data_IF_061645070582
#
_entry.id   IF_061645070582
#
_cell.length_a   1.000
_cell.length_b   1.000
_cell.length_c   1.000
_cell.angle_alpha   90.00
_cell.angle_beta   90.00
_cell.angle_gamma   90.00
#
_symmetry.space_group_name_H-M   'P 1'
#
loop_
_entity.id
_entity.type
_entity.pdbx_description
1 polymer ?
#
# COMPACT_ATOMS: atom_id res chain seq x y z
N UNK A 1 60.06 64.28 -20.12
CA UNK A 1 60.47 64.00 -18.73
C UNK A 1 59.12 63.93 -17.73
N UNK A 2 58.22 62.97 -18.04
CA UNK A 2 57.35 63.23 -16.54
C UNK A 2 56.35 61.92 -16.37
N UNK A 3 56.77 60.74 -16.04
CA UNK A 3 55.84 60.25 -15.46
C UNK A 3 54.64 60.11 -14.84
N UNK A 4 53.64 59.78 -15.58
CA UNK A 4 52.39 59.32 -14.74
C UNK A 4 52.08 58.00 -14.41
N UNK A 5 52.23 58.10 -13.06
CA UNK A 5 51.54 56.86 -12.04
C UNK A 5 50.04 56.56 -12.44
N UNK A 6 49.31 56.00 -12.98
CA UNK A 6 48.06 55.25 -12.68
C UNK A 6 47.88 54.43 -11.88
N UNK A 7 46.85 54.78 -10.76
CA UNK A 7 46.46 54.09 -10.12
C UNK A 7 45.34 53.55 -10.38
N UNK A 8 45.54 51.72 -10.23
CA UNK A 8 44.25 50.49 -10.58
C UNK A 8 43.28 50.78 -9.00
N UNK A 9 42.03 51.24 -9.57
CA UNK A 9 41.16 51.06 -8.26
C UNK A 9 40.54 49.28 -8.26
N UNK A 10 40.93 48.65 -7.58
CA UNK A 10 40.11 47.23 -7.53
C UNK A 10 38.76 47.53 -7.11
N UNK A 11 37.75 47.60 -7.65
CA UNK A 11 36.25 47.42 -6.95
C UNK A 11 35.84 45.85 -6.57
N UNK A 12 35.86 45.26 -5.70
CA UNK A 12 35.39 43.75 -4.88
C UNK A 12 34.45 44.23 -4.94
N UNK A 13 33.60 43.54 -5.51
CA UNK A 13 31.54 43.20 -5.62
C UNK A 13 32.24 41.91 -4.60
N UNK A 14 31.38 42.26 -3.66
CA UNK A 14 30.92 41.23 -2.93
C UNK A 14 29.29 41.02 -3.09
N UNK A 15 29.60 39.19 -3.48
CA UNK A 15 28.00 38.85 -3.89
C UNK A 15 27.48 38.07 -2.87
N UNK A 16 26.70 38.98 -2.48
CA UNK A 16 26.00 38.33 -1.12
C UNK A 16 24.76 37.05 -1.77
N UNK A 17 25.25 36.20 -1.32
CA UNK A 17 24.39 34.79 -1.91
C UNK A 17 23.35 34.96 -0.49
N UNK A 18 21.74 35.45 -0.44
CA UNK A 18 20.92 35.11 0.10
C UNK A 18 20.81 33.88 0.13
N UNK A 19 20.84 32.66 1.14
CA UNK A 19 20.34 31.53 0.94
C UNK A 19 18.93 31.48 1.14
N UNK A 20 18.14 31.78 0.31
CA UNK A 20 16.65 31.51 0.42
C UNK A 20 16.59 29.68 1.43
N UNK A 21 16.43 30.42 2.74
CA UNK A 21 15.62 29.25 3.18
C UNK A 21 13.96 28.89 2.46
N UNK A 22 13.69 28.04 2.10
CA UNK A 22 12.71 27.69 1.90
C UNK A 22 11.94 27.07 3.23
N UNK A 23 11.32 27.61 3.38
CA UNK A 23 11.09 26.98 5.00
C UNK A 23 9.85 25.52 4.53
N UNK A 24 10.41 24.34 4.80
CA UNK A 24 9.80 23.70 4.74
C UNK A 24 8.07 23.34 5.15
N UNK A 25 7.56 22.90 3.94
CA UNK A 25 6.05 23.00 4.18
C UNK A 25 5.59 22.38 5.00
N UNK A 26 4.45 23.01 5.89
CA UNK A 26 4.21 22.33 7.23
C UNK A 26 3.25 20.90 6.47
N UNK A 27 3.44 20.16 7.02
CA UNK A 27 2.32 19.15 7.09
C UNK A 27 0.78 19.09 7.45
N UNK A 28 0.01 18.47 6.49
CA UNK A 28 -2.04 18.83 6.69
C UNK A 28 -1.97 18.64 8.36
N UNK A 29 -2.84 19.44 8.82
CA UNK A 29 -3.28 19.31 9.98
C UNK A 29 -3.63 17.71 10.79
N UNK A 30 -4.02 16.86 9.88
CA UNK A 30 -4.44 15.58 10.22
C UNK A 30 -3.03 14.78 10.72
N UNK A 31 -1.99 15.40 9.97
CA UNK A 31 -0.87 14.76 9.96
C UNK A 31 0.19 15.39 11.42
N UNK A 32 -0.71 16.12 11.89
CA UNK A 32 0.09 16.80 12.96
C UNK A 32 -0.54 16.55 14.37
N UNK A 33 -1.27 16.48 14.29
CA UNK A 33 -2.89 16.36 15.36
C UNK A 33 -3.18 14.33 15.66
N UNK A 34 -2.88 13.38 14.49
CA UNK A 34 -3.50 12.55 13.93
C UNK A 34 -4.94 12.29 14.17
N UNK A 35 -5.73 13.52 14.02
CA UNK A 35 -7.36 13.60 13.59
C UNK A 35 -7.91 13.51 11.93
N UNK A 36 -7.42 12.49 11.89
CA UNK A 36 -8.26 11.93 10.26
C UNK A 36 -10.03 12.04 10.29
N UNK A 37 -10.64 12.53 9.16
CA UNK A 37 -11.96 12.32 8.91
C UNK A 37 -12.18 11.82 7.42
N UNK A 38 -13.16 11.23 7.04
CA UNK A 38 -12.79 11.03 5.93
C UNK A 38 -14.90 10.78 5.36
N UNK A 39 -14.75 10.65 3.72
CA UNK A 39 -15.95 10.67 3.24
C UNK A 39 -15.84 9.09 2.76
N UNK A 40 -16.90 8.42 2.79
CA UNK A 40 -16.70 7.01 2.32
C UNK A 40 -17.82 6.98 1.20
N UNK A 41 -17.48 6.26 0.21
CA UNK A 41 -18.67 6.29 -0.86
C UNK A 41 -18.68 4.94 -0.61
N UNK A 42 -19.94 4.74 -1.72
CA UNK A 42 -20.66 3.42 -1.95
C UNK A 42 -19.58 2.38 -2.49
N UNK A 43 -19.94 1.37 -2.38
CA UNK A 43 -19.24 0.54 -2.94
C UNK A 43 -18.72 0.33 -4.41
N UNK A 44 -17.43 0.42 -4.88
CA UNK A 44 -17.27 0.71 -6.01
C UNK A 44 -17.02 -0.69 -7.06
N UNK A 45 -16.63 -1.87 -6.12
CA UNK A 45 -16.26 -3.32 -7.23
C UNK A 45 -17.16 -4.07 -5.94
N UNK A 46 -17.71 -4.88 -6.60
CA UNK A 46 -18.02 -5.75 -5.58
C UNK A 46 -17.83 -7.41 -6.30
N UNK A 47 -18.29 -8.56 -5.85
CA UNK A 47 -17.61 -9.75 -6.19
C UNK A 47 -17.91 -10.02 -7.34
N UNK A 48 -17.81 -11.02 -8.34
CA UNK A 48 -17.64 -10.93 -9.70
C UNK A 48 -18.75 -11.94 -9.70
N UNK A 49 -19.84 -11.91 -10.89
CA UNK A 49 -20.75 -12.96 -10.94
C UNK A 49 -20.38 -13.95 -11.20
N UNK A 50 -20.85 -15.44 -10.44
CA UNK A 50 -20.63 -17.22 -11.08
C UNK A 50 -20.20 -17.13 -12.49
N UNK A 51 -18.89 -17.85 -12.52
CA UNK A 51 -18.28 -18.69 -13.59
C UNK A 51 -18.66 -20.17 -13.73
N UNK A 52 -19.71 -20.87 -14.59
CA UNK A 52 -19.65 -22.43 -14.66
C UNK A 52 -20.26 -22.50 -12.69
N UNK A 53 -19.02 -23.93 -12.25
CA UNK A 53 -18.84 -24.24 -11.30
C UNK A 53 -18.58 -23.61 -9.59
N UNK A 54 -17.42 -22.67 -10.24
CA UNK A 54 -16.97 -21.06 -9.66
C UNK A 54 -18.09 -20.34 -9.08
N UNK A 55 -17.79 -20.05 -7.79
CA UNK A 55 -18.89 -19.19 -7.06
C UNK A 55 -18.05 -18.78 -6.28
N UNK A 56 -18.43 -16.65 -6.62
CA UNK A 56 -17.81 -15.83 -5.50
C UNK A 56 -18.30 -15.12 -4.76
N UNK A 57 -17.10 -15.03 -3.50
CA UNK A 57 -17.96 -14.59 -2.33
C UNK A 57 -17.26 -12.90 -2.20
N UNK A 58 -16.22 -12.89 -2.18
CA UNK A 58 -15.72 -11.52 -2.03
C UNK A 58 -14.92 -10.87 -2.84
N UNK A 59 -14.48 -9.45 -3.01
CA UNK A 59 -13.84 -9.37 -3.49
C UNK A 59 -12.95 -8.73 -2.57
N UNK A 60 -11.49 -8.35 -2.26
CA UNK A 60 -10.40 -7.96 -1.02
C UNK A 60 -8.80 -7.62 -1.93
N UNK A 61 -8.32 -7.28 -0.75
CA UNK A 61 -7.09 -6.83 -1.01
C UNK A 61 -6.03 -5.71 -2.23
N UNK A 62 -7.22 -5.09 -1.94
CA UNK A 62 -6.92 -4.32 -3.57
C UNK A 62 -5.00 -3.41 -3.42
N UNK A 63 -4.86 -3.89 -4.40
CA UNK A 63 -3.71 -2.49 -5.02
C UNK A 63 -4.00 -2.06 -6.61
N UNK A 64 -3.86 -0.80 -6.29
CA UNK A 64 -4.14 -0.06 -7.52
C UNK A 64 -3.14 0.98 -7.65
N UNK A 65 -3.20 1.11 -9.38
CA UNK A 65 -1.98 2.29 -9.81
C UNK A 65 -2.91 2.90 -11.33
N UNK A 66 -2.74 4.16 -11.53
CA UNK A 66 -3.20 5.05 -12.23
C UNK A 66 -1.61 5.02 -13.16
N UNK A 67 -2.36 4.54 -14.24
CA UNK A 67 -1.08 4.22 -16.07
C UNK A 67 -2.10 4.64 -17.32
N UNK A 68 -1.44 5.62 -18.13
CA UNK A 68 -2.19 5.36 -19.39
C UNK A 68 -3.84 5.77 -19.49
N UNK A 69 -3.90 6.59 -18.84
CA UNK A 69 -5.23 6.94 -18.26
C UNK A 69 -6.32 6.31 -18.00
N UNK A 70 -6.03 5.09 -17.35
CA UNK A 70 -6.72 4.06 -16.87
C UNK A 70 -6.24 3.83 -15.51
N UNK A 71 -6.96 3.35 -14.47
CA UNK A 71 -6.70 2.23 -13.10
C UNK A 71 -6.65 1.08 -13.67
N UNK A 72 -5.39 0.14 -13.25
CA UNK A 72 -4.98 -0.72 -12.80
C UNK A 72 -5.23 -1.15 -11.61
N UNK A 73 -6.32 -2.06 -11.50
CA UNK A 73 -6.65 -2.77 -9.98
C UNK A 73 -6.43 -4.33 -10.20
N UNK A 74 -5.50 -4.57 -8.90
CA UNK A 74 -5.39 -6.10 -8.65
C UNK A 74 -5.94 -5.99 -7.57
N UNK A 75 -6.80 -7.26 -6.88
CA UNK A 75 -7.49 -7.77 -5.91
C UNK A 75 -7.13 -8.95 -6.09
N UNK A 76 -7.57 -9.68 -4.74
CA UNK A 76 -8.06 -10.80 -4.20
C UNK A 76 -9.65 -11.17 -4.57
N UNK A 77 -9.92 -12.27 -5.11
CA UNK A 77 -11.18 -12.55 -4.99
C UNK A 77 -11.30 -14.24 -4.14
N UNK A 78 -12.28 -14.47 -3.41
CA UNK A 78 -12.57 -15.75 -2.67
C UNK A 78 -13.82 -15.92 -2.98
N UNK A 79 -13.84 -17.62 -3.32
CA UNK A 79 -14.71 -18.49 -3.83
C UNK A 79 -14.87 -19.96 -3.61
N UNK A 80 -15.24 -20.47 -4.37
CA UNK A 80 -15.13 -22.02 -4.16
C UNK A 80 -15.46 -22.43 -5.62
N UNK A 81 -14.97 -23.83 -5.91
CA UNK A 81 -13.95 -24.76 -5.52
C UNK A 81 -12.71 -24.42 -5.44
N UNK A 82 -12.26 -23.17 -5.86
CA UNK A 82 -11.04 -22.51 -5.91
C UNK A 82 -10.65 -20.94 -5.15
N UNK A 83 -10.50 -21.06 -3.75
CA UNK A 83 -10.39 -19.99 -2.44
C UNK A 83 -9.79 -18.83 -2.58
N UNK A 84 -8.55 -18.95 -3.55
CA UNK A 84 -8.15 -17.24 -3.87
C UNK A 84 -7.30 -17.32 -5.32
N UNK A 85 -7.69 -16.41 -5.97
CA UNK A 85 -7.18 -16.08 -6.92
C UNK A 85 -7.02 -14.22 -6.97
N UNK A 86 -6.32 -13.88 -8.07
CA UNK A 86 -6.19 -12.72 -7.83
C UNK A 86 -6.88 -12.42 -9.36
N UNK A 87 -7.37 -11.13 -9.51
CA UNK A 87 -8.51 -10.83 -10.44
C UNK A 87 -8.07 -9.13 -11.03
N UNK A 88 -7.69 -9.07 -12.22
CA UNK A 88 -6.98 -7.47 -12.72
C UNK A 88 -8.59 -7.08 -13.39
N UNK A 89 -8.73 -5.74 -12.81
CA UNK A 89 -9.50 -5.29 -13.28
C UNK A 89 -9.42 -3.74 -13.77
N UNK A 90 -9.46 -3.42 -15.09
CA UNK A 90 -9.44 -2.21 -15.66
C UNK A 90 -10.51 -1.55 -15.73
N UNK A 91 -10.26 0.37 -14.97
CA UNK A 91 -11.46 1.34 -15.27
C UNK A 91 -11.24 2.60 -15.66
N UNK A 92 -12.15 3.18 -16.02
CA UNK A 92 -11.55 4.94 -16.21
C UNK A 92 -11.71 5.62 -15.03
N UNK A 93 -12.93 5.30 -14.50
CA UNK A 93 -13.15 6.27 -13.22
C UNK A 93 -13.45 4.97 -12.43
N UNK A 94 -13.54 5.37 -11.18
CA UNK A 94 -14.35 4.99 -10.10
C UNK A 94 -16.24 5.25 -10.05
N UNK A 95 -16.64 4.38 -9.20
CA UNK A 95 -17.68 4.16 -9.55
C UNK A 95 -18.71 3.88 -11.14
N UNK A 96 -17.99 3.48 -12.14
CA UNK A 96 -18.23 3.72 -13.36
C UNK A 96 -18.24 1.98 -13.61
N UNK A 97 -18.88 1.62 -14.64
CA UNK A 97 -18.90 0.27 -15.22
C UNK A 97 -17.29 -0.10 -15.43
N UNK A 98 -17.07 -1.09 -15.02
CA UNK A 98 -15.37 -1.87 -15.25
C UNK A 98 -15.31 -2.08 -17.01
N UNK A 99 -13.99 -1.68 -17.28
CA UNK A 99 -13.98 -2.23 -18.79
C UNK A 99 -13.54 -3.61 -19.12
N UNK A 100 -12.77 -3.82 -18.06
CA UNK A 100 -12.59 -5.55 -18.13
C UNK A 100 -11.73 -6.20 -16.84
N UNK A 101 -11.70 -7.23 -16.18
CA UNK A 101 -12.07 -8.25 -14.91
C UNK A 101 -11.79 -9.75 -15.34
N UNK A 102 -10.48 -9.91 -16.25
CA UNK A 102 -9.98 -11.48 -15.83
C UNK A 102 -9.69 -11.80 -14.61
N UNK A 103 -9.47 -12.91 -14.47
CA UNK A 103 -8.65 -13.60 -13.26
C UNK A 103 -7.20 -13.82 -14.13
N UNK A 104 -6.15 -13.71 -13.33
CA UNK A 104 -4.99 -14.13 -13.52
C UNK A 104 -4.65 -15.58 -13.46
N UNK A 105 -4.32 -16.10 -14.70
CA UNK A 105 -3.30 -17.18 -14.79
C UNK A 105 -2.17 -17.53 -14.09
N UNK A 106 -1.38 -16.86 -13.25
CA UNK A 106 0.35 -16.98 -12.67
C UNK A 106 0.22 -18.57 -11.90
N UNK A 107 -0.85 -18.64 -11.28
CA UNK A 107 -0.47 -20.18 -10.56
C UNK A 107 -1.81 -20.58 -10.11
N UNK A 108 -2.22 -22.40 -10.93
CA UNK A 108 -3.35 -22.89 -10.04
C UNK A 108 -3.78 -23.32 -8.46
N UNK A 109 -2.85 -22.62 -7.72
CA UNK A 109 -2.93 -22.78 -6.46
C UNK A 109 -3.52 -21.44 -6.02
N UNK A 110 -3.35 -21.62 -4.73
CA UNK A 110 -3.81 -20.34 -3.74
C UNK A 110 -2.57 -19.19 -3.81
N UNK A 111 -2.97 -18.27 -4.51
CA UNK A 111 -2.32 -16.69 -4.37
C UNK A 111 -3.09 -15.58 -3.94
N UNK A 112 -2.84 -14.63 -2.94
CA UNK A 112 -3.60 -13.74 -2.90
C UNK A 112 -3.03 -12.65 -2.13
N UNK A 113 -3.58 -11.24 -2.24
CA UNK A 113 -2.77 -9.96 -1.28
C UNK A 113 -1.76 -9.36 -2.19
N UNK A 114 -2.34 -8.86 -3.17
CA UNK A 114 -1.04 -8.40 -4.73
C UNK A 114 -0.99 -6.97 -3.98
N UNK A 115 0.52 -6.75 -4.55
CA UNK A 115 0.89 -5.16 -4.23
C UNK A 115 1.35 -5.14 -5.56
N UNK A 116 1.17 -4.10 -6.57
CA UNK A 116 1.42 -3.84 -7.78
C UNK A 116 2.25 -2.60 -8.02
N UNK A 117 3.85 -2.20 -8.70
CA UNK A 117 4.45 -1.01 -8.69
C UNK A 117 5.20 -1.54 -10.32
N UNK A 118 5.50 -0.29 -11.26
CA UNK A 118 6.35 -0.48 -11.24
C UNK A 118 8.02 -0.12 -11.06
N UNK A 119 9.45 -1.11 -11.54
CA UNK A 119 10.57 -1.18 -10.77
C UNK A 119 11.28 -0.62 -11.98
N UNK A 120 11.33 0.91 -11.84
CA UNK A 120 12.31 1.63 -12.61
C UNK A 120 13.42 1.44 -12.98
N UNK A 121 14.48 0.43 -12.31
CA UNK A 121 15.90 -0.04 -12.58
C UNK A 121 15.58 -1.25 -13.88
N UNK A 122 14.77 -2.10 -13.56
CA UNK A 122 14.33 -3.10 -14.28
C UNK A 122 13.28 -2.92 -15.34
N UNK A 123 12.79 -1.57 -15.52
CA UNK A 123 11.80 -0.72 -16.35
C UNK A 123 10.69 -2.14 -17.02
N UNK A 124 9.97 -2.73 -16.01
CA UNK A 124 9.21 -3.84 -15.33
C UNK A 124 8.16 -3.12 -14.37
N UNK A 125 6.78 -3.99 -14.90
CA UNK A 125 5.98 -4.29 -13.55
C UNK A 125 6.16 -5.71 -13.11
N UNK A 126 5.91 -4.89 -11.41
CA UNK A 126 6.16 -5.93 -10.43
C UNK A 126 4.83 -6.30 -9.94
N UNK A 127 4.07 -7.73 -9.49
CA UNK A 127 3.27 -7.92 -8.96
C UNK A 127 3.60 -8.72 -7.38
N UNK A 128 3.55 -8.18 -6.28
CA UNK A 128 4.05 -8.94 -5.30
C UNK A 128 2.75 -9.72 -4.92
N UNK A 129 2.82 -11.02 -4.57
CA UNK A 129 1.49 -11.37 -3.46
C UNK A 129 2.40 -12.65 -2.55
N UNK A 130 1.36 -12.96 -1.70
CA UNK A 130 1.97 -14.32 -0.98
C UNK A 130 0.39 -15.40 -1.97
N UNK A 131 2.19 -16.52 -1.71
CA UNK A 131 1.81 -18.00 -2.25
C UNK A 131 1.96 -19.09 -1.05
N UNK A 132 1.41 -20.33 -1.53
CA UNK A 132 1.52 -21.53 -0.28
C UNK A 132 2.24 -22.30 -1.26
N UNK A 133 3.18 -22.79 -0.10
CA UNK A 133 3.96 -24.02 -0.77
C UNK A 133 4.55 -24.88 0.97
N UNK A 134 3.96 -25.94 0.87
CA UNK A 134 3.98 -26.86 1.56
C UNK A 134 5.56 -27.76 1.49
N UNK A 135 6.58 -27.96 0.88
CA UNK A 135 7.70 -28.13 0.98
C UNK A 135 8.58 -26.65 2.17
N UNK A 136 7.92 -25.54 2.16
CA UNK A 136 8.80 -24.53 3.17
C UNK A 136 8.41 -23.92 4.10
N UNK A 137 8.52 -23.53 5.10
CA UNK A 137 8.63 -23.28 6.48
C UNK A 137 8.74 -21.52 6.61
N UNK A 138 7.51 -20.50 6.96
CA UNK A 138 6.37 -20.59 7.02
C UNK A 138 5.64 -21.71 5.53
N UNK A 139 4.18 -22.00 5.69
CA UNK A 139 4.09 -22.33 4.14
C UNK A 139 3.82 -21.43 3.03
N UNK A 140 3.59 -19.97 3.91
CA UNK A 140 2.80 -19.01 3.04
C UNK A 140 3.93 -18.30 2.82
N UNK A 141 4.68 -18.16 1.25
CA UNK A 141 6.01 -17.37 0.74
C UNK A 141 5.35 -16.12 0.17
N UNK A 142 6.17 -14.89 0.54
CA UNK A 142 6.24 -13.64 -0.50
C UNK A 142 6.32 -14.42 -1.77
N UNK A 143 5.86 -14.22 -2.58
CA UNK A 143 6.01 -14.34 -4.64
C UNK A 143 5.82 -13.11 -4.88
N UNK A 144 6.95 -13.07 -6.89
CA UNK A 144 6.57 -12.14 -7.55
C UNK A 144 6.41 -12.50 -8.75
N UNK A 145 5.45 -11.91 -9.40
CA UNK A 145 5.73 -11.99 -10.84
C UNK A 145 6.15 -10.59 -11.36
N UNK A 146 6.60 -11.05 -12.68
CA UNK A 146 6.81 -9.18 -13.42
C UNK A 146 5.81 -9.58 -14.68
N UNK A 147 5.81 -8.35 -15.45
CA UNK A 147 5.46 -8.10 -17.01
C UNK A 147 5.90 -6.64 -17.51
N UNK A 148 5.99 -6.80 -18.82
CA UNK A 148 6.56 -5.15 -19.01
C UNK A 148 5.44 -4.26 -19.67
N UNK A 149 4.09 -5.15 -19.97
CA UNK A 149 2.87 -4.76 -20.35
C UNK A 149 1.80 -4.89 -19.15
N UNK A 150 1.48 -3.50 -18.19
CA UNK A 150 0.53 -3.94 -17.40
C UNK A 150 -0.72 -4.37 -17.81
N UNK A 151 -1.54 -3.74 -18.74
CA UNK A 151 -2.43 -4.13 -19.70
C UNK A 151 -2.84 -5.32 -20.33
N UNK A 152 -1.70 -6.16 -19.91
CA UNK A 152 -1.76 -8.04 -20.56
C UNK A 152 -1.62 -8.62 -19.40
N UNK A 153 -3.34 -8.98 -19.06
CA UNK A 153 -3.28 -10.02 -17.77
C UNK A 153 -2.24 -11.59 -18.13
N UNK A 154 -2.19 -11.99 -19.30
CA UNK A 154 -1.84 -13.08 -19.66
C UNK A 154 0.54 -12.76 -19.67
N UNK A 155 0.57 -11.38 -19.70
CA UNK A 155 1.63 -11.02 -19.84
C UNK A 155 2.60 -11.49 -18.80
N UNK A 156 1.89 -11.76 -17.26
CA UNK A 156 2.97 -12.13 -16.01
C UNK A 156 4.06 -13.28 -16.12
N UNK A 157 4.95 -13.30 -16.15
CA UNK A 157 6.39 -14.29 -15.61
C UNK A 157 5.48 -15.03 -14.59
N UNK A 158 6.07 -16.60 -15.08
CA UNK A 158 5.74 -17.34 -13.86
C UNK A 158 6.19 -16.81 -12.57
N UNK A 159 5.99 -17.47 -10.93
CA UNK A 159 6.21 -17.01 -9.98
C UNK A 159 7.37 -17.76 -9.46
N UNK A 160 8.30 -16.43 -9.02
CA UNK A 160 9.44 -15.96 -8.58
C UNK A 160 9.50 -15.68 -6.65
N UNK A 161 10.23 -16.93 -5.33
CA UNK A 161 10.34 -16.36 -4.36
C UNK A 161 10.89 -15.23 -4.29
N UNK A 162 10.82 -14.14 -3.19
CA UNK A 162 11.54 -13.09 -2.82
C UNK A 162 12.58 -14.05 -2.22
N UNK A 163 12.47 -15.18 -1.12
CA UNK A 163 13.03 -15.55 -0.22
C UNK A 163 13.27 -17.22 -0.70
N UNK A 164 14.97 -17.58 -0.41
CA UNK A 164 15.00 -18.77 -1.67
C UNK A 164 14.63 -19.52 -0.62
N UNK A 165 14.93 -19.18 0.51
CA UNK A 165 14.60 -20.27 2.30
C UNK A 165 13.86 -19.63 2.99
N UNK A 166 12.49 -20.02 3.67
CA UNK A 166 11.93 -19.06 5.02
C UNK A 166 13.50 -18.63 5.62
N UNK A 167 13.14 -17.16 6.52
CA UNK A 167 13.88 -16.92 6.89
C UNK A 167 13.75 -17.24 8.62
N UNK A 168 14.61 -17.79 9.09
CA UNK A 168 14.86 -18.81 10.86
C UNK A 168 14.20 -18.28 11.82
N UNK A 169 14.23 -17.27 11.78
CA UNK A 169 13.49 -16.30 12.59
C UNK A 169 12.53 -15.54 12.89
N UNK A 170 11.40 -16.01 11.35
CA UNK A 170 10.11 -15.64 11.09
C UNK A 170 9.12 -16.86 10.77
N UNK A 171 8.59 -17.36 12.62
CA UNK A 171 7.66 -18.41 12.59
C UNK A 171 6.04 -18.35 11.24
N UNK A 172 6.08 -16.89 11.05
CA UNK A 172 4.20 -16.76 10.46
C UNK A 172 4.54 -15.32 9.90
N UNK A 173 4.10 -15.36 8.86
CA UNK A 173 4.34 -14.24 8.23
C UNK A 173 2.98 -13.69 7.04
N UNK A 174 2.61 -12.44 6.86
CA UNK A 174 1.27 -12.31 5.83
C UNK A 174 1.47 -10.80 5.38
N UNK A 175 1.10 -10.54 4.32
CA UNK A 175 0.83 -9.39 3.25
C UNK A 175 1.65 -8.51 3.46
N UNK A 176 2.67 -8.99 2.14
CA UNK A 176 4.07 -8.48 1.91
C UNK A 176 3.85 -7.38 1.48
N UNK A 177 4.37 -6.33 1.19
CA UNK A 177 4.75 -4.85 0.67
C UNK A 177 5.79 -4.70 0.83
N UNK A 178 6.68 -4.09 -0.72
CA UNK A 178 7.64 -3.54 -0.76
C UNK A 178 7.25 -2.07 -1.36
N UNK A 179 8.69 -1.33 -0.58
CA UNK A 179 9.07 -0.06 -1.11
C UNK A 179 10.28 0.26 -0.87
N UNK A 180 10.74 1.10 -1.96
CA UNK A 180 11.85 1.73 -2.29
C UNK A 180 12.83 3.44 -1.62
N UNK A 181 13.74 3.57 -1.08
CA UNK A 181 14.29 4.73 -0.79
C UNK A 181 15.39 5.01 -2.09
N UNK A 182 15.96 5.53 -2.01
CA UNK A 182 17.17 5.62 -3.11
C UNK A 182 17.90 4.90 -3.39
N UNK A 183 18.32 4.16 -2.14
CA UNK A 183 19.36 3.37 -2.07
C UNK A 183 18.98 1.56 -2.09
N UNK A 184 17.79 1.61 -1.09
CA UNK A 184 17.39 -0.08 -0.66
C UNK A 184 15.98 -0.02 -1.24
N UNK A 185 15.53 -1.14 -1.51
CA UNK A 185 13.94 -1.74 -1.44
C UNK A 185 14.15 -2.79 0.17
N UNK A 186 12.79 -1.98 0.62
CA UNK A 186 12.15 -2.31 2.18
C UNK A 186 10.95 -3.59 1.71
N UNK A 187 11.00 -4.67 2.22
CA UNK A 187 10.00 -5.46 2.36
C UNK A 187 9.69 -5.19 3.58
N UNK A 188 8.43 -5.39 3.91
CA UNK A 188 7.43 -4.94 4.80
C UNK A 188 6.27 -6.65 5.42
N UNK A 189 6.16 -6.69 6.45
CA UNK A 189 5.14 -7.56 6.48
C UNK A 189 4.70 -7.89 8.18
N UNK A 190 3.18 -8.22 8.09
CA UNK A 190 3.15 -8.72 9.38
C UNK A 190 2.92 -10.14 9.99
N UNK A 191 2.86 -10.69 11.38
CA UNK A 191 3.39 -12.22 11.86
C UNK A 191 2.09 -12.12 12.64
N UNK A 192 0.91 -11.57 12.47
CA UNK A 192 -0.64 -11.83 13.48
C UNK A 192 -0.36 -11.63 14.58
N UNK A 193 1.23 -11.17 15.42
CA UNK A 193 0.93 -11.03 16.81
C UNK A 193 1.43 -9.58 17.52
N UNK A 194 0.50 -8.79 16.82
CA UNK A 194 1.42 -7.36 16.93
C UNK A 194 2.54 -6.77 16.50
N UNK A 195 3.28 -7.71 15.67
CA UNK A 195 4.54 -7.48 14.77
C UNK A 195 4.85 -6.82 13.41
N UNK A 196 4.85 -5.67 12.94
CA UNK A 196 5.53 -5.50 11.89
C UNK A 196 7.31 -5.83 11.55
N UNK A 197 7.65 -6.15 10.59
CA UNK A 197 8.92 -6.79 10.22
C UNK A 197 9.48 -5.45 9.22
N UNK A 198 11.03 -5.70 9.07
CA UNK A 198 10.86 -5.59 7.86
C UNK A 198 12.37 -6.12 7.28
N UNK A 199 12.96 -6.06 6.21
CA UNK A 199 13.63 -7.04 6.00
C UNK A 199 14.12 -5.61 4.40
N UNK A 200 15.54 -5.85 4.25
CA UNK A 200 16.41 -4.68 3.12
C UNK A 200 16.95 -5.63 2.10
N UNK A 201 16.92 -4.98 0.68
CA UNK A 201 17.99 -5.67 -0.01
C UNK A 201 18.56 -4.05 -0.77
N UNK A 202 19.41 -4.22 -1.38
CA UNK A 202 20.03 -2.88 -2.74
C UNK A 202 19.42 -2.93 -3.51
N UNK A 203 19.10 -1.76 -4.35
CA UNK A 203 18.10 -1.72 -5.32
C UNK A 203 18.61 -2.09 -6.51
N UNK A 204 20.32 -2.90 -6.96
CA UNK A 204 20.68 -3.36 -7.93
C UNK A 204 20.62 -4.91 -7.51
N UNK A 205 20.74 -5.23 -6.51
CA UNK A 205 20.00 -6.79 -6.20
C UNK A 205 18.47 -7.20 -6.04
N UNK A 206 17.73 -6.04 -5.76
CA UNK A 206 16.55 -6.56 -5.80
C UNK A 206 16.14 -7.43 -7.01
N UNK A 207 15.15 -8.45 -6.77
CA UNK A 207 14.58 -8.78 -5.74
C UNK A 207 15.02 -9.98 -4.68
N UNK A 208 16.12 -10.24 -4.97
CA UNK A 208 17.27 -11.06 -4.64
C UNK A 208 18.10 -10.48 -3.09
N UNK A 209 18.76 -11.22 -2.84
CA UNK A 209 19.59 -10.88 -1.24
C UNK A 209 19.12 -10.32 -0.59
N UNK A 210 17.70 -10.58 -0.09
CA UNK A 210 17.38 -9.87 1.44
C UNK A 210 18.37 -10.02 2.63
N UNK A 211 18.20 -9.32 3.24
CA UNK A 211 18.81 -9.59 4.50
C UNK A 211 17.73 -10.48 5.82
N UNK A 212 18.24 -10.85 6.62
CA UNK A 212 17.23 -11.26 7.69
C UNK A 212 16.42 -10.34 8.14
N UNK A 213 14.71 -10.58 8.60
CA UNK A 213 14.33 -9.32 8.96
C UNK A 213 13.74 -9.59 10.18
N UNK A 214 13.81 -8.33 10.89
CA UNK A 214 13.96 -7.62 11.91
C UNK A 214 12.33 -6.86 12.23
N UNK A 215 12.03 -7.02 13.75
CA UNK A 215 10.98 -6.19 14.29
C UNK A 215 11.14 -4.59 13.98
N UNK A 216 10.14 -3.71 13.81
CA UNK A 216 10.41 -2.35 13.44
C UNK A 216 9.23 -1.91 14.52
N UNK A 217 8.15 -2.36 14.49
CA UNK A 217 7.30 -1.91 15.66
C UNK A 217 6.55 -3.16 15.84
N UNK A 218 5.96 -2.72 17.12
CA UNK A 218 5.57 -3.52 18.46
C UNK A 218 4.11 -2.94 18.47
N UNK A 219 3.20 -3.26 18.27
CA UNK A 219 2.19 -2.12 18.87
C UNK A 219 0.33 -3.32 18.48
N UNK A 220 -0.32 -3.30 19.04
CA UNK A 220 -2.19 -3.52 19.13
C UNK A 220 -2.57 -3.42 17.90
N UNK A 221 -1.45 -4.18 16.64
CA UNK A 221 -2.09 -4.30 15.21
C UNK A 221 -2.30 -5.80 14.58
N UNK A 222 -2.99 -5.95 13.68
CA UNK A 222 -3.29 -7.22 13.19
C UNK A 222 -2.55 -7.73 11.67
N UNK A 223 -2.64 -7.07 10.73
CA UNK A 223 -2.25 -7.47 9.14
C UNK A 223 -2.07 -6.33 8.04
N UNK A 224 -2.11 -6.44 7.18
CA UNK A 224 -2.15 -5.52 6.26
C UNK A 224 -1.13 -4.49 6.31
N UNK A 225 -0.25 -4.26 6.56
CA UNK A 225 0.62 -3.22 6.80
C UNK A 225 1.14 -2.84 5.81
N UNK A 226 1.15 -1.46 4.93
CA UNK A 226 1.49 -0.38 3.98
C UNK A 226 1.95 0.57 4.64
N UNK A 227 3.24 0.79 3.53
CA UNK A 227 4.00 2.02 3.42
C UNK A 227 4.43 3.02 2.41
N UNK A 228 3.88 4.29 2.43
CA UNK A 228 4.04 5.07 1.83
C UNK A 228 5.45 6.24 2.24
N UNK A 229 5.47 6.91 1.38
CA UNK A 229 6.55 8.43 0.95
C UNK A 229 5.29 9.41 1.18
N UNK A 230 5.48 10.31 1.83
CA UNK A 230 4.83 11.40 1.73
C UNK A 230 5.53 12.70 0.60
N UNK A 231 4.69 12.67 -0.24
CA UNK A 231 5.13 13.23 -1.10
C UNK A 231 5.36 15.06 -0.91
N UNK A 232 6.61 15.16 -1.10
CA UNK A 232 6.92 16.84 -0.80
C UNK A 232 7.44 16.94 0.61
N UNK A 233 7.22 15.80 1.41
CA UNK A 233 7.72 16.16 2.55
C UNK A 233 9.19 14.55 2.82
N UNK A 234 9.98 14.69 3.72
CA UNK A 234 11.24 13.43 3.89
C UNK A 234 10.65 12.74 5.15
N UNK A 235 9.26 12.48 4.99
CA UNK A 235 8.81 11.20 5.60
C UNK A 235 7.73 10.14 4.88
N UNK A 236 7.66 9.22 6.25
CA UNK A 236 7.07 8.02 5.69
C UNK A 236 5.68 7.88 6.63
N UNK A 237 4.68 6.86 5.73
CA UNK A 237 3.55 6.90 6.67
C UNK A 237 3.19 5.27 6.63
N UNK A 238 3.12 4.63 7.71
CA UNK A 238 3.37 3.17 7.95
C UNK A 238 1.22 3.16 7.93
N UNK A 239 0.30 2.92 7.57
CA UNK A 239 -1.14 2.33 7.73
C UNK A 239 -0.85 0.96 8.21
N UNK A 240 -1.93 0.07 9.14
CA UNK A 240 -1.45 -1.17 9.87
C UNK A 240 -2.85 -1.27 10.15
N UNK A 241 -3.51 -3.08 9.65
CA UNK A 241 -4.64 -3.00 10.28
C UNK A 241 -4.80 -3.57 11.52
N UNK A 242 -6.02 -3.18 12.41
CA UNK A 242 -6.63 -3.61 13.77
C UNK A 242 -7.38 -3.71 13.83
N UNK A 243 -8.13 -4.97 14.96
CA UNK A 243 -9.32 -4.91 14.75
C UNK A 243 -9.89 -4.82 16.74
N UNK A 244 -10.82 -4.61 16.59
CA UNK A 244 -11.46 -4.78 18.14
C UNK A 244 -12.88 -5.75 18.04
N UNK A 245 -13.00 -6.56 18.85
CA UNK A 245 -13.78 -7.69 18.65
C UNK A 245 -13.63 -7.89 17.23
N UNK A 246 -15.29 -7.94 16.26
CA UNK A 246 -15.20 -8.59 14.60
C UNK A 246 -14.39 -7.53 13.93
N UNK A 247 -15.11 -6.00 14.14
CA UNK A 247 -14.41 -5.13 13.44
C UNK A 247 -13.01 -4.81 13.58
N UNK A 248 -12.94 -4.30 12.00
CA UNK A 248 -11.18 -4.20 11.42
C UNK A 248 -11.50 -2.68 11.63
N UNK A 249 -10.29 -1.83 11.76
CA UNK A 249 -10.07 -0.57 11.22
C UNK A 249 -8.35 -0.70 11.33
N UNK A 250 -8.40 1.05 10.80
CA UNK A 250 -6.62 1.25 10.55
C UNK A 250 -5.81 2.29 11.41
N UNK A 251 -4.73 1.80 12.11
CA UNK A 251 -3.68 2.77 12.77
C UNK A 251 -2.56 3.34 12.11
N UNK A 252 -2.15 4.59 12.11
CA UNK A 252 -1.04 5.35 11.59
C UNK A 252 -0.37 5.23 12.49
N UNK A 253 1.25 5.11 11.54
CA UNK A 253 2.27 5.64 12.11
C UNK A 253 3.44 6.27 11.64
N UNK A 254 4.41 7.36 11.56
CA UNK A 254 5.12 8.11 10.97
C UNK A 254 6.63 7.74 11.50
N UNK A 255 7.14 7.64 10.01
CA UNK A 255 9.08 7.96 10.55
C UNK A 255 9.77 8.74 9.66
N UNK A 256 10.54 9.06 9.69
CA UNK A 256 11.95 10.00 9.02
C UNK A 256 12.09 9.09 7.88
N UNK A 257 12.74 8.01 8.03
CA UNK A 257 13.13 6.83 7.43
C UNK A 257 12.69 5.91 7.44
N UNK A 258 12.69 4.90 6.00
CA UNK A 258 12.39 3.44 6.06
C UNK A 258 12.97 2.26 6.64
N UNK A 259 14.12 2.62 7.69
CA UNK A 259 14.61 1.57 8.61
C UNK A 259 14.74 2.43 10.41
N UNK A 260 14.12 3.91 10.23
CA UNK A 260 14.12 4.18 11.55
C UNK A 260 12.68 3.62 12.28
N UNK A 261 12.71 4.86 13.57
CA UNK A 261 11.48 4.67 14.62
C UNK A 261 9.90 5.27 13.69
N UNK A 262 9.28 4.25 14.25
CA UNK A 262 7.90 4.62 13.82
C UNK A 262 7.05 5.05 15.10
N UNK A 263 6.75 6.35 14.93
CA UNK A 263 6.10 7.28 15.99
C UNK A 263 4.65 7.01 15.28
N UNK A 264 3.74 6.81 16.46
CA UNK A 264 2.38 6.65 16.91
C UNK A 264 1.56 7.59 15.91
N UNK A 265 0.26 7.78 15.20
CA UNK A 265 -0.35 9.23 14.74
C UNK A 265 -1.53 8.95 14.81
N UNK A 266 -1.60 7.93 14.50
CA UNK A 266 -3.80 7.72 14.73
C UNK A 266 -3.65 6.28 15.23
N UNK A 267 -2.74 5.62 16.23
CA UNK A 267 -2.77 4.35 17.20
C UNK A 267 -4.27 3.74 17.62
N UNK A 268 -4.91 4.48 18.34
CA UNK A 268 -6.19 4.23 18.81
C UNK A 268 -7.58 3.95 17.88
N UNK A 269 -8.13 3.08 18.59
CA UNK A 269 -9.60 2.94 17.75
C UNK A 269 -10.89 3.87 18.48
N UNK A 270 -10.27 5.14 19.10
CA UNK A 270 -11.47 6.23 19.52
C UNK A 270 -10.76 7.26 18.90
N UNK A 271 -9.67 7.32 17.85
CA UNK A 271 -8.85 7.99 17.15
C UNK A 271 -8.21 7.40 15.97
N UNK A 272 -9.01 6.88 15.04
CA UNK A 272 -7.91 5.79 14.24
C UNK A 272 -7.76 6.35 13.11
N UNK A 273 -6.82 5.99 11.97
CA UNK A 273 -6.36 6.66 10.69
C UNK A 273 -7.57 6.52 9.57
N UNK A 274 -8.13 5.43 10.05
CA UNK A 274 -9.88 5.18 9.06
C UNK A 274 -10.46 4.17 9.80
N UNK A 275 -11.47 4.59 10.50
CA UNK A 275 -12.74 3.29 11.14
C UNK A 275 -13.99 3.99 11.29
N UNK A 276 -14.71 3.11 11.66
CA UNK A 276 -16.20 3.55 11.95
C UNK A 276 -16.53 4.88 12.92
N UNK A 277 -15.55 5.33 13.74
CA UNK A 277 -15.07 6.62 14.03
C UNK A 277 -15.28 7.93 13.77
N UNK A 278 -14.46 7.72 12.75
CA UNK A 278 -14.06 8.75 12.18
C UNK A 278 -14.23 9.02 10.40
N UNK A 279 -15.55 8.41 10.04
CA UNK A 279 -16.07 8.51 8.62
C UNK A 279 -17.26 8.55 9.11
N UNK A 280 -17.83 9.44 7.53
CA UNK A 280 -18.95 9.63 7.45
C UNK A 280 -19.40 8.96 5.24
N UNK A 281 -20.28 8.93 5.76
CA UNK A 281 -20.94 8.11 4.13
C UNK A 281 -21.42 8.83 3.40
N UNK A 282 -21.11 9.00 2.22
CA UNK A 282 -22.19 9.84 1.35
C UNK A 282 -23.47 9.53 1.22
N UNK A 283 -23.76 8.22 1.24
CA UNK A 283 -25.51 7.48 1.07
C UNK A 283 -25.75 7.09 1.93
N UNK A 284 -26.01 5.96 2.39
CA UNK A 284 -26.44 4.86 3.20
C UNK A 284 -25.13 4.19 3.99
N UNK A 285 -25.26 4.12 5.31
CA UNK A 285 -24.12 3.44 5.71
C UNK A 285 -23.74 1.75 5.18
N UNK A 286 -22.85 1.06 4.81
CA UNK A 286 -23.12 0.16 4.16
C UNK A 286 -22.28 -0.77 4.73
N UNK A 287 -20.94 -0.60 5.47
CA UNK A 287 -19.78 -1.10 6.24
C UNK A 287 -19.39 -0.81 7.41
N UNK A 288 -19.14 -1.34 8.50
CA UNK A 288 -18.60 -1.26 9.79
C UNK A 288 -17.24 -1.71 10.26
N UNK A 289 -16.90 -2.98 9.18
CA UNK A 289 -15.49 -3.12 9.30
C UNK A 289 -14.56 -2.04 7.67
N UNK A 290 -13.51 -1.69 7.88
CA UNK A 290 -12.61 -1.19 7.31
C UNK A 290 -10.92 -1.88 7.21
N UNK A 291 -11.34 -2.84 6.50
CA UNK A 291 -9.99 -3.82 6.41
C UNK A 291 -9.05 -3.85 4.94
N UNK A 292 -8.14 -4.22 4.86
CA UNK A 292 -6.99 -4.34 3.63
C UNK A 292 -6.85 -3.67 2.76
N UNK A 293 -6.63 -2.15 2.65
CA UNK A 293 -6.71 -1.82 1.58
C UNK A 293 -5.63 -0.80 1.36
N UNK A 294 -5.45 -0.17 0.77
CA UNK A 294 -4.18 1.05 -0.27
C UNK A 294 -4.11 2.19 -0.38
N UNK A 295 -4.17 2.89 0.07
CA UNK A 295 -3.97 4.40 -0.16
C UNK A 295 -3.26 4.84 -2.01
N UNK A 296 -4.37 5.45 -2.50
CA UNK A 296 -4.11 5.54 -3.72
C UNK A 296 -2.68 6.56 -4.59
N UNK A 297 -1.79 6.26 -4.86
CA UNK A 297 -0.91 6.62 -5.22
C UNK A 297 -0.87 7.80 -6.19
N UNK A 298 0.07 8.83 -5.88
CA UNK A 298 0.68 9.55 -7.21
C UNK A 298 0.76 9.50 -8.00
N UNK A 299 1.63 8.58 -8.16
CA UNK A 299 2.48 7.71 -8.86
C UNK A 299 2.40 6.31 -8.97
N UNK A 300 2.93 5.70 -9.64
CA UNK A 300 3.25 4.27 -9.95
C UNK A 300 4.23 3.14 -9.92
N UNK A 301 5.38 4.21 -9.36
CA UNK A 301 6.69 3.12 -9.14
C UNK A 301 7.30 2.96 -7.94
N UNK A 302 8.18 2.51 -7.80
CA UNK A 302 8.70 1.84 -6.55
C UNK A 302 8.66 2.71 -4.85
N UNK A 303 8.73 4.09 -5.66
CA UNK A 303 8.54 4.80 -4.20
C UNK A 303 7.62 5.10 -3.74
N UNK A 304 6.38 4.29 -4.03
CA UNK A 304 5.04 4.93 -3.41
C UNK A 304 4.08 5.65 -3.00
N UNK A 305 4.73 7.24 -3.57
CA UNK A 305 4.16 8.38 -3.17
C UNK A 305 2.36 8.26 -3.01
N UNK A 306 2.26 8.86 -2.17
CA UNK A 306 1.09 9.98 -1.68
C UNK A 306 0.72 11.02 -1.57
N UNK A 307 0.07 11.74 -1.38
CA UNK A 307 -0.20 13.58 -1.59
C UNK A 307 -0.75 13.12 0.19
N UNK A 308 -0.26 13.92 0.82
CA UNK A 308 -0.69 14.07 2.25
C UNK A 308 -1.97 14.80 2.12
N UNK A 309 -2.17 15.99 0.94
CA UNK A 309 -3.44 16.86 1.06
C UNK A 309 -4.42 16.22 0.50
N UNK A 310 -3.92 14.84 0.00
CA UNK A 310 -5.23 14.72 -1.16
C UNK A 310 -5.44 13.13 -0.93
N UNK A 311 -5.56 12.49 0.00
CA UNK A 311 -5.22 10.70 0.15
C UNK A 311 -6.93 10.38 0.02
N UNK A 312 -6.40 9.73 -0.85
CA UNK A 312 -7.70 8.22 -0.93
C UNK A 312 -7.47 6.88 -0.31
N UNK A 313 -8.11 6.45 0.14
CA UNK A 313 -7.92 4.90 0.54
C UNK A 313 -9.21 4.23 -0.24
N UNK A 314 -8.46 3.26 -1.11
CA UNK A 314 -9.53 1.75 -1.65
C UNK A 314 -9.24 1.24 -0.85
N UNK A 315 -10.54 0.27 0.03
CA UNK A 315 -10.43 -0.58 1.11
C UNK A 315 -11.88 -1.54 0.84
N UNK A 316 -11.44 -2.36 1.51
CA UNK A 316 -12.25 -3.86 1.40
C UNK A 316 -13.52 -3.29 2.90
N UNK A 317 -14.53 -3.30 2.79
CA UNK A 317 -15.32 -3.48 3.52
C UNK A 317 -16.39 -4.22 3.80
N UNK A 318 -17.38 -4.30 5.20
CA UNK A 318 -18.67 -5.25 5.27
C UNK A 318 -19.58 -4.94 6.26
N UNK A 319 -21.10 -5.09 6.65
CA UNK A 319 -21.31 -4.74 7.49
C UNK A 319 -21.16 -5.90 8.63
N UNK A 320 -21.64 -5.61 9.85
CA UNK A 320 -21.41 -6.75 10.94
C UNK A 320 -22.72 -7.48 10.94
N UNK A 321 -24.12 -7.07 10.03
CA UNK A 321 -24.68 -8.09 9.59
C UNK A 321 -24.22 -8.91 8.52
N UNK A 322 -23.63 -8.68 7.80
CA UNK A 322 -22.95 -9.72 6.45
C UNK A 322 -22.23 -10.57 7.06
N UNK A 323 -21.51 -10.10 8.20
CA UNK A 323 -20.16 -10.79 8.74
C UNK A 323 -20.74 -11.85 9.92
N UNK A 324 -21.79 -11.51 10.15
CA UNK A 324 -22.48 -12.20 11.28
C UNK A 324 -22.78 -13.91 10.88
N UNK A 325 -22.04 -14.55 11.56
CA UNK A 325 -22.39 -16.55 11.45
C UNK A 325 -21.84 -17.11 10.45
N UNK A 326 -20.88 -15.97 9.77
CA UNK A 326 -20.10 -16.77 8.18
C UNK A 326 -18.98 -17.09 8.64
N UNK A 327 -18.37 -17.87 8.10
CA UNK A 327 -16.95 -18.38 7.94
C UNK A 327 -15.98 -17.39 7.62
N UNK A 328 -14.51 -17.38 8.21
CA UNK A 328 -14.10 -15.89 7.40
C UNK A 328 -14.20 -15.62 6.17
N UNK A 329 -13.95 -17.13 5.43
CA UNK A 329 -14.26 -17.79 4.01
C UNK A 329 -15.52 -17.14 3.01
N UNK A 330 -16.15 -16.73 3.49
CA UNK A 330 -17.30 -16.55 2.91
C UNK A 330 -18.08 -14.96 2.97
N UNK A 331 -17.34 -14.33 4.20
CA UNK A 331 -17.60 -12.78 4.67
C UNK A 331 -17.57 -12.13 3.03
N UNK A 332 -18.79 -11.74 2.61
CA UNK A 332 -19.11 -10.46 1.75
C UNK A 332 -18.42 -9.75 1.02
N UNK A 333 -16.82 -9.52 1.54
CA UNK A 333 -16.16 -8.33 1.20
C UNK A 333 -16.50 -7.39 0.03
N UNK A 334 -16.08 -6.18 -0.64
CA UNK A 334 -17.08 -5.26 -1.01
C UNK A 334 -15.73 -4.05 -1.12
N UNK A 335 -15.44 -3.14 -2.41
CA UNK A 335 -14.15 -2.83 -2.41
C UNK A 335 -14.92 -0.66 -2.62
N UNK A 336 -14.63 -0.19 -1.43
CA UNK A 336 -15.09 1.46 -1.31
C UNK A 336 -13.98 2.17 -1.27
N UNK A 337 -14.16 3.45 -1.74
CA UNK A 337 -13.47 4.32 -1.19
C UNK A 337 -13.60 5.16 -0.20
N UNK A 338 -12.66 5.76 1.01
CA UNK A 338 -12.67 6.56 1.83
C UNK A 338 -11.76 7.85 1.28
N UNK A 339 -12.30 8.79 0.99
CA UNK A 339 -11.82 10.09 0.91
C UNK A 339 -11.25 11.24 1.98
N UNK A 340 -10.07 11.41 2.41
CA UNK A 340 -9.75 12.19 3.63
C UNK A 340 -10.35 14.02 3.23
N UNK A 341 -11.02 13.89 4.30
CA UNK A 341 -11.35 15.12 4.42
C UNK A 341 -10.99 16.56 5.36
N UNK A 342 -10.29 17.21 4.74
CA UNK A 342 -9.11 18.10 5.50
C UNK A 342 -10.18 19.50 5.92
N UNK A 343 -9.81 19.90 7.08
CA UNK A 343 -10.51 21.17 8.42
C UNK A 343 -10.44 22.35 7.39
N UNK A 344 -11.70 22.71 6.84
CA UNK A 344 -11.66 24.23 6.24
C UNK A 344 -10.63 25.12 7.31
N UNK A 345 -9.59 25.94 6.54
CA UNK A 345 -8.83 27.28 6.34
C UNK A 345 -8.98 28.16 7.51
#
# INVERSE_FOLDING_TARGET
MGLLWGKNFMVAIWILWLAATTAAAELPLPFVTGEFRWEVSDPVVSARPEEGEQIFFSVKDPTAVWFGERWHLFCTVRGRPRTHQIEYIRLHQWGQPLETRPLLAIIDGYYCAPQVFYYRPHRKWYLIYQTSDPSRKPTLQPAFSTNERLHEPGGWSPPEFLYPSGPPNVQRWIDFWVICDDRRAHLFFTSLDGRLWRAETSRQDFPRNWSEPRVVLEADIFEAAHIYRLRGYEKYLAIVEAQRGPRRYYKAYLADILDGTWQPLADRWEKPFLGLENVRFRDKPWCESFSHGELLRVGFDEYLEVDPHNLVMLFQGVSDRQMGGKAYGEIPWKLGLATLVLPKP
#
